data_IF_427604425243
#
_entry.id   IF_427604425243
#
_cell.length_a   1.000
_cell.length_b   1.000
_cell.length_c   1.000
_cell.angle_alpha   90.00
_cell.angle_beta   90.00
_cell.angle_gamma   90.00
#
_symmetry.space_group_name_H-M   'P 1'
#
loop_
_entity.id
_entity.type
_entity.pdbx_description
1 polymer ?
#
# COMPACT_ATOMS: atom_id res chain seq x y z
N UNK A 1 -3.93 14.15 -16.58
CA UNK A 1 -4.65 13.51 -17.32
C UNK A 1 -4.85 12.04 -17.82
N UNK A 2 -5.24 11.68 -16.56
CA UNK A 2 -5.73 10.39 -15.71
C UNK A 2 -6.47 9.14 -15.80
N UNK A 3 -7.68 9.49 -16.65
CA UNK A 3 -9.09 9.42 -16.51
C UNK A 3 -8.95 7.43 -17.38
N UNK A 4 -7.69 7.74 -18.38
CA UNK A 4 -7.22 6.24 -18.70
C UNK A 4 -7.22 5.10 -17.22
N UNK A 5 -6.27 5.74 -16.64
CA UNK A 5 -6.13 4.24 -15.29
C UNK A 5 -7.57 4.44 -14.77
N UNK A 6 -8.42 5.54 -14.81
CA UNK A 6 -9.38 5.28 -14.11
C UNK A 6 -10.55 4.10 -14.75
N UNK A 7 -10.16 4.08 -15.86
CA UNK A 7 -10.94 3.30 -16.99
C UNK A 7 -10.74 2.05 -17.09
N UNK A 8 -9.46 2.03 -16.99
CA UNK A 8 -8.89 0.08 -17.14
C UNK A 8 -8.69 -0.09 -15.43
N UNK A 9 -8.80 0.54 -14.30
CA UNK A 9 -8.93 0.21 -13.23
C UNK A 9 -10.48 -0.04 -13.00
N UNK A 10 -11.64 0.71 -13.48
CA UNK A 10 -12.82 -0.22 -13.93
C UNK A 10 -13.00 -1.43 -13.94
N UNK A 11 -12.65 -1.51 -15.45
CA UNK A 11 -12.90 -2.76 -16.61
C UNK A 11 -11.88 -4.03 -15.38
N UNK A 12 -10.94 -3.78 -14.28
CA UNK A 12 -10.43 -5.00 -14.22
C UNK A 12 -11.27 -5.27 -12.62
N UNK A 13 -11.63 -4.15 -12.25
CA UNK A 13 -12.77 -4.58 -11.14
C UNK A 13 -13.84 -5.01 -11.26
N UNK A 14 -14.20 -5.19 -12.52
CA UNK A 14 -15.40 -5.53 -13.00
C UNK A 14 -14.69 -7.17 -13.09
N UNK A 15 -13.53 -7.71 -13.96
CA UNK A 15 -13.20 -9.28 -13.59
C UNK A 15 -13.42 -9.62 -12.48
N UNK A 16 -12.44 -8.82 -11.54
CA UNK A 16 -11.91 -9.34 -10.48
C UNK A 16 -12.70 -8.11 -9.08
N UNK A 17 -13.69 -8.27 -8.90
CA UNK A 17 -14.03 -6.93 -7.53
C UNK A 17 -13.11 -7.75 -6.24
N UNK A 18 -12.73 -8.89 -6.30
CA UNK A 18 -11.88 -9.11 -4.82
C UNK A 18 -10.42 -8.78 -4.73
N UNK A 19 -10.29 -7.60 -6.25
CA UNK A 19 -8.64 -7.82 -6.26
C UNK A 19 -8.20 -6.72 -5.28
N UNK A 20 -6.87 -6.66 -5.25
CA UNK A 20 -6.22 -5.37 -4.45
C UNK A 20 -5.09 -4.68 -5.23
N UNK A 21 -5.48 -3.58 -5.65
CA UNK A 21 -4.63 -3.07 -6.55
C UNK A 21 -3.93 -1.69 -6.38
N UNK A 22 -2.68 -1.95 -6.77
CA UNK A 22 -1.89 -0.61 -6.35
C UNK A 22 -1.77 0.35 -7.69
N UNK A 23 -1.96 1.67 -7.46
CA UNK A 23 -1.71 2.51 -8.58
C UNK A 23 -0.04 3.40 -8.04
N UNK A 24 0.92 3.37 -8.78
CA UNK A 24 2.45 3.46 -8.75
C UNK A 24 2.26 5.02 -9.03
N UNK A 25 2.26 6.30 -8.21
CA UNK A 25 2.53 7.69 -8.92
C UNK A 25 2.89 8.61 -7.89
N UNK A 26 3.35 9.73 -8.36
CA UNK A 26 3.93 10.68 -6.97
C UNK A 26 2.54 11.89 -7.49
N UNK A 27 1.58 11.72 -8.43
CA UNK A 27 1.06 12.55 -8.47
C UNK A 27 -0.27 12.10 -7.20
N UNK A 28 -0.57 13.09 -6.44
CA UNK A 28 -2.12 13.26 -5.50
C UNK A 28 -3.56 13.40 -6.32
N UNK A 29 -3.36 13.51 -7.80
CA UNK A 29 -4.88 13.75 -8.38
C UNK A 29 -5.42 12.44 -8.06
N UNK A 30 -5.04 11.00 -7.70
CA UNK A 30 -5.40 10.03 -7.89
C UNK A 30 -6.03 10.00 -6.63
N UNK A 31 -5.67 10.64 -5.02
CA UNK A 31 -5.75 10.04 -4.10
C UNK A 31 -7.89 10.32 -3.95
N UNK A 32 -8.24 11.28 -4.65
CA UNK A 32 -9.98 11.13 -4.63
C UNK A 32 -10.31 9.99 -5.29
N UNK A 33 -10.05 9.70 -6.61
CA UNK A 33 -10.35 8.02 -7.00
C UNK A 33 -10.15 6.86 -6.35
N UNK A 34 -9.14 6.84 -4.94
CA UNK A 34 -8.85 5.65 -4.03
C UNK A 34 -9.89 6.22 -2.79
N UNK A 35 -9.82 7.03 -2.72
CA UNK A 35 -11.27 7.24 -1.46
C UNK A 35 -12.72 6.89 -2.73
N UNK A 36 -12.96 7.02 -3.76
CA UNK A 36 -14.46 6.41 -4.40
C UNK A 36 -14.38 5.28 -3.94
N UNK A 37 -13.11 4.28 -4.41
CA UNK A 37 -13.01 2.94 -4.76
C UNK A 37 -13.13 2.55 -3.59
N UNK A 38 -12.66 3.04 -2.29
CA UNK A 38 -12.86 2.72 -0.91
C UNK A 38 -13.76 2.97 -0.25
N UNK A 39 -15.19 3.28 -0.95
CA UNK A 39 -16.27 3.78 0.00
C UNK A 39 -16.99 2.68 -1.00
N UNK A 40 -16.54 2.17 -1.64
CA UNK A 40 -17.49 1.06 -2.76
C UNK A 40 -16.49 -0.48 -2.93
N UNK A 41 -15.69 -0.25 -1.69
CA UNK A 41 -15.29 -1.13 -0.54
C UNK A 41 -14.25 -2.30 -2.37
N UNK A 42 -14.30 -1.22 -2.93
CA UNK A 42 -12.94 -2.02 -3.71
C UNK A 42 -11.26 -1.55 -3.17
N UNK A 43 -10.45 -2.88 -2.91
CA UNK A 43 -9.22 -2.25 -2.58
C UNK A 43 -8.60 -1.92 -3.23
N UNK A 44 -7.99 -0.62 -3.13
CA UNK A 44 -7.10 -0.01 -3.95
C UNK A 44 -5.99 0.87 -3.02
N UNK A 45 -4.71 1.33 -3.37
CA UNK A 45 -4.11 2.23 -2.77
C UNK A 45 -2.99 2.62 -4.15
N UNK A 46 -2.59 3.95 -3.91
CA UNK A 46 -1.37 4.95 -4.54
C UNK A 46 0.11 4.38 -3.98
N UNK A 47 0.86 4.47 -4.23
CA UNK A 47 2.20 4.60 -3.87
C UNK A 47 2.99 5.30 -5.02
N UNK A 48 4.11 5.65 -4.26
CA UNK A 48 4.92 6.64 -4.88
C UNK A 48 5.91 6.24 -5.94
N UNK A 49 6.24 4.92 -5.61
CA UNK A 49 7.51 4.28 -5.84
C UNK A 49 7.21 2.64 -6.02
N UNK A 50 7.63 1.84 -6.84
CA UNK A 50 7.61 0.49 -7.09
C UNK A 50 8.08 -0.38 -5.55
N UNK A 51 9.26 0.58 -4.90
CA UNK A 51 9.62 -0.12 -4.17
C UNK A 51 8.71 -0.28 -2.19
N UNK A 52 7.53 0.58 -2.28
CA UNK A 52 6.87 0.87 -1.47
C UNK A 52 5.67 -0.04 -1.79
N UNK A 53 5.86 -1.12 -2.33
CA UNK A 53 4.50 -2.12 -2.87
C UNK A 53 5.70 -3.31 -2.16
N UNK A 54 5.21 -3.72 -0.85
CA UNK A 54 6.22 -5.03 -0.37
C UNK A 54 6.02 -6.47 -0.80
N UNK A 55 5.45 -6.55 -1.85
CA UNK A 55 5.27 -8.36 -2.26
C UNK A 55 6.18 -7.76 -3.63
N UNK A 56 6.92 -7.09 -4.25
CA UNK A 56 7.66 -6.83 -4.85
C UNK A 56 9.19 -6.69 -4.65
N UNK A 57 9.19 -6.32 -3.62
CA UNK A 57 10.79 -6.59 -2.93
C UNK A 57 11.09 -7.85 -2.37
N UNK A 58 10.30 -9.09 -2.09
CA UNK A 58 10.49 -10.08 -2.00
C UNK A 58 10.94 -10.84 -2.85
N UNK A 59 10.56 -10.02 -4.46
CA UNK A 59 11.16 -11.36 -5.10
C UNK A 59 12.12 -10.54 -6.02
N UNK A 60 13.00 -9.48 -5.54
CA UNK A 60 14.21 -8.83 -6.52
C UNK A 60 15.73 -9.45 -5.05
N UNK A 61 16.10 -10.34 -5.08
CA UNK A 61 17.43 -10.74 -4.71
C UNK A 61 18.04 -10.55 -3.26
N UNK A 62 17.12 -11.69 -2.24
CA UNK A 62 18.57 -12.21 -1.04
C UNK A 62 17.55 -13.17 -0.61
N UNK A 63 19.28 -14.59 -0.49
CA UNK A 63 18.88 -15.74 -0.11
C UNK A 63 17.90 -15.99 0.81
N UNK A 64 17.58 -17.01 1.06
CA UNK A 64 16.28 -17.30 2.35
C UNK A 64 16.54 -17.29 3.28
N UNK A 65 17.82 -17.22 3.79
CA UNK A 65 18.34 -16.74 5.02
C UNK A 65 18.60 -15.37 5.39
N UNK A 66 18.42 -14.37 4.45
CA UNK A 66 18.45 -13.00 4.31
C UNK A 66 17.22 -12.69 4.68
N UNK A 67 16.11 -13.06 3.90
CA UNK A 67 14.45 -12.78 3.75
C UNK A 67 14.55 -13.36 5.42
N UNK A 68 14.72 -14.39 6.07
CA UNK A 68 14.02 -14.59 7.69
C UNK A 68 14.66 -13.27 8.50
N UNK A 69 15.84 -13.26 8.30
CA UNK A 69 16.50 -12.06 9.06
C UNK A 69 15.63 -11.13 9.31
N UNK A 70 15.76 -10.26 7.87
CA UNK A 70 14.57 -9.19 7.66
C UNK A 70 13.28 -9.49 8.22
N UNK A 71 12.20 -10.82 7.94
CA UNK A 71 10.93 -10.48 8.74
C UNK A 71 11.40 -10.68 10.15
N UNK A 72 12.16 -11.92 10.85
CA UNK A 72 12.20 -11.46 12.55
C UNK A 72 12.78 -9.69 12.86
N UNK A 73 13.80 -9.25 11.84
CA UNK A 73 14.00 -8.01 12.58
C UNK A 73 12.51 -7.03 12.43
N UNK A 74 11.61 -7.44 11.18
CA UNK A 74 10.67 -6.53 11.47
C UNK A 74 9.82 -6.69 12.20
N UNK A 75 9.56 -8.17 12.60
CA UNK A 75 8.36 -8.50 13.51
C UNK A 75 8.88 -8.23 14.84
N UNK A 76 10.13 -8.13 15.49
CA UNK A 76 10.96 -7.59 16.60
C UNK A 76 11.03 -6.13 16.76
N UNK A 77 10.81 -5.26 15.70
CA UNK A 77 10.22 -3.66 15.72
C UNK A 77 9.21 -3.51 15.88
N UNK A 78 7.97 -4.63 15.00
CA UNK A 78 6.63 -4.15 15.90
C UNK A 78 6.56 -4.69 17.17
N UNK A 79 7.00 -5.22 17.86
CA UNK A 79 6.81 -5.54 19.11
C UNK A 79 6.87 -4.84 20.37
N UNK A 80 7.84 -3.55 19.44
CA UNK A 80 7.79 -2.56 20.37
C UNK A 80 7.57 -1.12 19.92
N UNK A 81 6.18 -1.18 19.29
CA UNK A 81 5.55 -0.01 18.75
C UNK A 81 4.41 0.26 19.39
N UNK A 82 4.50 -0.15 20.18
CA UNK A 82 2.68 -0.20 20.87
C UNK A 82 2.87 0.69 21.77
N UNK A 83 3.95 1.84 22.15
CA UNK A 83 3.76 2.46 23.34
C UNK A 83 4.72 3.98 22.97
N UNK A 84 4.45 4.63 21.41
CA UNK A 84 4.71 5.88 21.87
C UNK A 84 4.11 6.67 20.22
N UNK A 85 2.74 6.94 20.25
CA UNK A 85 2.41 7.73 19.10
C UNK A 85 0.97 8.39 19.68
N UNK A 86 0.17 7.50 20.67
CA UNK A 86 -0.85 7.96 21.10
C UNK A 86 -1.63 9.15 21.95
N UNK A 87 -0.47 9.39 22.71
CA UNK A 87 -0.50 10.33 23.97
C UNK A 87 0.36 11.67 23.55
N UNK A 88 0.21 12.13 22.35
CA UNK A 88 0.71 13.82 22.86
C UNK A 88 0.29 14.88 21.44
N UNK A 89 -1.58 14.98 21.94
CA UNK A 89 -1.99 16.32 20.96
C UNK A 89 -3.15 16.65 21.38
N UNK A 90 -3.76 16.54 22.52
CA UNK A 90 -5.30 16.94 23.14
C UNK A 90 -5.11 18.29 23.96
N UNK A 91 -3.95 18.46 24.38
CA UNK A 91 -4.00 19.91 24.85
C UNK A 91 -2.84 20.68 24.75
N UNK A 92 -2.95 21.71 24.04
CA UNK A 92 -2.97 22.76 23.59
C UNK A 92 -3.62 23.85 22.88
#
# INVERSE_FOLDING_TARGET
MDFHIAFYLGELVQKDPSGYFHIVSKDTGFDPLIKHLKEKKIFAQRKEELNDIQILNVSSSTTMDEKISAVVQRLASCANKTTQNACINKYN
#
